data_IF_127923358199
#
_entry.id   IF_127923358199
#
_cell.length_a   1.000
_cell.length_b   1.000
_cell.length_c   1.000
_cell.angle_alpha   90.00
_cell.angle_beta   90.00
_cell.angle_gamma   90.00
#
_symmetry.space_group_name_H-M   'P 1'
#
loop_
_entity.id
_entity.type
_entity.pdbx_description
1 polymer ?
#
# COMPACT_ATOMS: atom_id res chain seq x y z
N UNK A 1 28.80 -23.11 -28.02
CA UNK A 1 28.04 -21.73 -28.29
C UNK A 1 28.17 -21.24 -27.09
N UNK A 2 28.63 -19.74 -26.98
CA UNK A 2 29.17 -19.12 -25.97
C UNK A 2 27.90 -18.01 -25.40
N UNK A 3 27.57 -17.82 -23.93
CA UNK A 3 26.72 -17.45 -23.07
C UNK A 3 25.84 -16.43 -23.70
N UNK A 4 26.72 -15.56 -23.90
CA UNK A 4 25.25 -14.49 -24.76
C UNK A 4 24.68 -14.71 -26.34
N UNK A 5 25.31 -15.49 -27.18
CA UNK A 5 24.46 -16.19 -28.19
C UNK A 5 23.46 -17.25 -27.69
N UNK A 6 23.77 -18.04 -26.22
CA UNK A 6 22.47 -18.41 -25.93
C UNK A 6 21.16 -17.98 -25.41
N UNK A 7 21.73 -16.47 -24.56
CA UNK A 7 20.59 -15.45 -24.19
C UNK A 7 19.87 -15.49 -25.42
N UNK A 8 20.45 -14.72 -26.47
CA UNK A 8 20.00 -14.50 -27.74
C UNK A 8 18.58 -15.09 -28.35
N UNK A 9 19.04 -16.50 -27.51
CA UNK A 9 18.07 -17.80 -28.12
C UNK A 9 17.13 -18.06 -27.16
N UNK A 10 16.81 -17.41 -26.18
CA UNK A 10 15.97 -17.96 -25.36
C UNK A 10 14.93 -17.67 -25.61
N UNK A 11 14.73 -16.52 -26.37
CA UNK A 11 12.67 -16.59 -26.71
C UNK A 11 12.61 -17.65 -27.67
N UNK A 12 13.05 -17.43 -28.88
CA UNK A 12 12.84 -18.30 -29.83
C UNK A 12 12.88 -19.94 -29.21
N UNK A 13 13.33 -20.43 -28.26
CA UNK A 13 13.40 -21.68 -27.78
C UNK A 13 12.27 -21.76 -26.84
N UNK A 14 12.20 -20.67 -26.35
CA UNK A 14 10.83 -21.00 -25.32
C UNK A 14 9.63 -20.85 -26.09
N UNK A 15 9.17 -20.34 -27.11
CA UNK A 15 8.34 -20.19 -28.05
C UNK A 15 8.32 -21.78 -28.93
N UNK A 16 9.41 -22.78 -28.99
CA UNK A 16 9.21 -23.84 -29.90
C UNK A 16 9.33 -23.13 -31.57
N UNK A 17 10.21 -22.29 -31.81
CA UNK A 17 10.28 -21.65 -33.25
C UNK A 17 12.05 -21.67 -33.67
N UNK A 18 12.52 -22.38 -32.41
CA UNK A 18 14.30 -22.39 -32.82
C UNK A 18 14.49 -23.98 -34.00
N UNK A 19 15.73 -23.57 -35.04
CA UNK A 19 15.71 -24.60 -35.67
C UNK A 19 16.05 -25.94 -34.46
N UNK A 20 16.12 -27.51 -34.84
CA UNK A 20 16.30 -28.31 -34.48
C UNK A 20 17.82 -28.92 -33.88
N UNK A 21 18.53 -28.08 -34.34
CA UNK A 21 20.01 -28.01 -34.40
C UNK A 21 20.70 -27.47 -33.33
N UNK A 22 19.80 -26.42 -33.44
CA UNK A 22 20.13 -24.95 -32.52
C UNK A 22 19.20 -25.53 -31.03
N UNK A 23 18.20 -25.96 -31.17
CA UNK A 23 17.45 -26.81 -30.36
C UNK A 23 18.79 -27.47 -28.85
N UNK A 24 18.89 -28.29 -29.88
CA UNK A 24 19.69 -29.60 -29.26
C UNK A 24 21.25 -28.68 -28.83
N UNK A 25 21.31 -27.92 -29.35
CA UNK A 25 22.87 -27.46 -28.70
C UNK A 25 22.54 -25.80 -27.54
N UNK A 26 21.41 -25.54 -27.81
CA UNK A 26 20.82 -24.73 -26.35
C UNK A 26 21.05 -25.62 -25.12
N UNK A 27 19.57 -26.37 -25.60
CA UNK A 27 19.60 -27.65 -24.58
C UNK A 27 21.15 -28.63 -24.04
N UNK A 28 21.49 -28.92 -24.56
CA UNK A 28 22.81 -29.80 -23.83
C UNK A 28 23.78 -28.23 -23.16
N UNK A 29 23.69 -26.96 -23.82
CA UNK A 29 24.56 -25.97 -23.24
C UNK A 29 23.78 -25.85 -22.09
N UNK A 30 22.34 -25.79 -21.58
CA UNK A 30 21.51 -25.12 -20.50
C UNK A 30 21.80 -26.36 -19.22
N UNK A 31 22.02 -27.79 -19.81
CA UNK A 31 22.27 -28.73 -19.13
C UNK A 31 23.77 -28.98 -18.43
N UNK A 32 24.43 -28.06 -18.89
CA UNK A 32 25.98 -28.56 -18.87
C UNK A 32 26.48 -27.31 -17.98
N UNK A 33 25.54 -25.60 -17.49
CA UNK A 33 26.01 -24.70 -17.34
C UNK A 33 24.81 -24.05 -16.17
N UNK A 34 24.66 -24.03 -14.62
CA UNK A 34 23.73 -24.40 -14.05
C UNK A 34 23.38 -22.44 -14.06
N UNK A 35 24.53 -22.02 -14.49
CA UNK A 35 23.64 -20.44 -14.40
C UNK A 35 23.33 -19.94 -15.41
N UNK A 36 23.35 -20.14 -16.85
CA UNK A 36 22.76 -20.22 -17.94
C UNK A 36 21.40 -20.99 -17.79
N UNK A 37 21.05 -21.70 -16.99
CA UNK A 37 20.14 -22.33 -16.47
C UNK A 37 18.96 -21.47 -15.67
N UNK A 38 19.12 -21.17 -14.45
CA UNK A 38 19.03 -20.02 -13.82
C UNK A 38 18.12 -18.68 -14.46
N UNK A 39 19.07 -18.30 -15.21
CA UNK A 39 19.01 -17.15 -16.37
C UNK A 39 18.10 -18.21 -17.04
N UNK A 40 17.61 -18.61 -18.02
CA UNK A 40 16.51 -18.76 -18.50
C UNK A 40 15.44 -19.50 -17.78
N UNK A 41 15.19 -20.15 -16.55
CA UNK A 41 14.36 -20.18 -15.80
C UNK A 41 13.57 -19.02 -15.67
N UNK A 42 14.47 -17.88 -15.34
CA UNK A 42 13.74 -16.36 -14.60
C UNK A 42 13.18 -15.66 -16.01
N UNK A 43 13.85 -15.55 -17.20
CA UNK A 43 13.45 -15.22 -18.15
C UNK A 43 11.93 -16.01 -18.28
N UNK A 44 11.93 -17.13 -18.53
CA UNK A 44 10.48 -18.34 -18.77
C UNK A 44 9.45 -17.69 -17.63
N UNK A 45 10.15 -17.61 -16.31
CA UNK A 45 8.65 -17.17 -15.30
C UNK A 45 8.27 -15.80 -15.43
N UNK A 46 9.17 -14.77 -15.98
CA UNK A 46 8.57 -13.42 -16.42
C UNK A 46 7.69 -13.11 -17.78
N UNK A 47 8.31 -14.17 -18.74
CA UNK A 47 7.32 -14.24 -19.90
C UNK A 47 6.40 -14.73 -19.60
N UNK A 48 6.35 -15.89 -18.71
CA UNK A 48 4.73 -16.44 -18.06
C UNK A 48 3.98 -14.69 -18.46
N UNK A 49 4.32 -14.32 -16.59
CA UNK A 49 4.06 -13.30 -16.28
C UNK A 49 3.63 -12.32 -17.11
N UNK A 50 3.83 -11.90 -18.19
CA UNK A 50 3.75 -11.00 -18.99
C UNK A 50 2.23 -11.45 -19.79
N UNK A 51 2.36 -12.93 -20.47
CA UNK A 51 1.44 -13.51 -21.43
C UNK A 51 0.28 -13.73 -20.42
N UNK A 52 0.72 -13.55 -18.97
CA UNK A 52 -0.80 -13.84 -18.44
C UNK A 52 -1.49 -12.15 -18.17
N UNK A 53 -0.89 -11.32 -17.94
CA UNK A 53 -1.32 -9.94 -18.52
C UNK A 53 -1.68 -9.54 -19.78
N UNK A 54 -1.50 -10.52 -21.36
CA UNK A 54 -1.59 -10.33 -22.32
C UNK A 54 -2.91 -10.71 -22.40
N UNK A 55 -4.02 -11.81 -21.85
CA UNK A 55 -5.31 -12.23 -22.31
C UNK A 55 -5.94 -11.14 -22.52
N UNK A 56 -6.47 -11.02 -23.81
CA UNK A 56 -7.47 -9.83 -24.25
C UNK A 56 -8.26 -9.55 -23.25
N UNK A 57 -8.76 -8.29 -22.37
CA UNK A 57 -9.91 -8.33 -21.64
C UNK A 57 -11.06 -8.82 -22.65
N UNK A 58 -11.47 -9.77 -22.33
CA UNK A 58 -12.76 -9.73 -23.30
C UNK A 58 -13.64 -8.53 -23.45
N UNK A 59 -14.00 -8.02 -24.58
CA UNK A 59 -14.86 -6.97 -24.52
C UNK A 59 -15.92 -7.06 -23.75
N UNK A 60 -16.12 -5.71 -22.83
CA UNK A 60 -17.10 -6.20 -21.71
C UNK A 60 -18.40 -6.32 -22.45
N UNK A 61 -19.14 -6.76 -22.21
CA UNK A 61 -20.60 -6.86 -22.33
C UNK A 61 -20.92 -5.96 -22.94
N UNK A 62 -21.43 -5.69 -24.10
CA UNK A 62 -21.99 -4.09 -24.52
C UNK A 62 -22.79 -3.30 -23.51
N UNK A 63 -23.94 -4.04 -22.76
CA UNK A 63 -25.01 -3.73 -21.43
C UNK A 63 -24.15 -3.43 -20.07
N UNK A 64 -22.57 -4.24 -20.27
CA UNK A 64 -22.52 -4.06 -19.22
C UNK A 64 -22.34 -2.98 -18.25
N UNK A 65 -22.32 -1.70 -18.84
CA UNK A 65 -22.58 -0.21 -17.83
C UNK A 65 -24.18 -0.44 -17.26
N UNK A 66 -25.04 -0.38 -18.66
CA UNK A 66 -26.47 -0.30 -18.44
C UNK A 66 -26.68 -1.55 -17.11
N UNK A 67 -26.42 -2.31 -17.01
CA UNK A 67 -26.31 -3.60 -16.10
C UNK A 67 -26.52 -3.62 -14.55
N UNK A 68 -25.15 -2.84 -14.38
CA UNK A 68 -24.49 -2.24 -12.99
C UNK A 68 -24.84 -1.14 -12.83
N UNK A 69 -25.30 -0.10 -13.38
CA UNK A 69 -25.91 0.91 -13.19
C UNK A 69 -27.33 0.56 -12.80
N UNK A 70 -27.95 -0.29 -13.64
CA UNK A 70 -29.70 -0.68 -13.29
C UNK A 70 -29.42 -1.48 -11.89
N UNK A 71 -28.25 -2.45 -11.62
CA UNK A 71 -28.02 -2.93 -10.15
C UNK A 71 -27.99 -1.57 -9.23
N UNK A 72 -27.13 -0.61 -9.13
CA UNK A 72 -26.91 0.24 -8.60
C UNK A 72 -28.34 0.51 -8.01
N UNK A 73 -29.27 1.09 -8.75
CA UNK A 73 -30.27 2.11 -9.10
C UNK A 73 -31.26 1.29 -8.60
N UNK A 74 -31.61 -0.36 -8.57
CA UNK A 74 -31.93 -0.85 -7.71
C UNK A 74 -31.69 -0.95 -6.17
N UNK A 75 -30.66 -1.16 -5.86
CA UNK A 75 -30.29 -1.10 -5.17
C UNK A 75 -30.56 0.29 -3.79
N UNK A 76 -30.20 1.40 -4.86
CA UNK A 76 -30.60 2.83 -3.90
C UNK A 76 -32.13 2.89 -3.73
N UNK A 77 -32.95 2.33 -4.65
CA UNK A 77 -34.45 2.36 -4.83
C UNK A 77 -35.13 0.71 -3.60
N UNK A 78 -34.06 0.09 -3.48
CA UNK A 78 -34.48 -1.10 -2.33
C UNK A 78 -34.19 -0.21 -1.08
N UNK A 79 -33.03 0.54 -1.01
CA UNK A 79 -32.82 1.31 0.30
C UNK A 79 -33.85 2.16 0.67
N UNK A 80 -34.31 3.22 -0.65
CA UNK A 80 -35.55 4.23 -0.02
C UNK A 80 -36.68 3.59 0.20
N UNK A 81 -37.03 2.32 -0.39
CA UNK A 81 -38.40 1.87 0.16
C UNK A 81 -38.43 1.50 1.31
N UNK A 82 -37.55 0.81 1.44
CA UNK A 82 -37.13 -0.35 3.21
C UNK A 82 -37.22 1.05 4.22
N UNK A 83 -37.36 2.04 3.95
CA UNK A 83 -37.62 3.45 5.27
C UNK A 83 -39.76 3.20 5.09
N UNK A 84 -39.74 2.41 6.46
CA UNK A 84 -41.53 2.45 6.69
C UNK A 84 -41.46 4.09 6.99
N UNK A 85 -43.07 4.34 7.12
CA UNK A 85 -43.48 6.00 7.20
C UNK A 85 -42.96 6.43 8.09
N UNK A 86 -41.82 7.39 8.10
CA UNK A 86 -41.38 8.30 8.96
C UNK A 86 -42.10 9.07 9.84
N UNK A 87 -43.41 9.03 9.89
CA UNK A 87 -44.38 10.15 10.63
C UNK A 87 -44.40 9.25 11.92
N UNK A 88 -44.39 7.88 12.21
CA UNK A 88 -44.62 7.09 13.36
C UNK A 88 -43.79 7.19 14.78
N UNK A 89 -42.63 8.10 14.54
CA UNK A 89 -41.73 8.06 15.33
C UNK A 89 -40.80 9.26 15.85
N UNK A 90 -41.50 10.57 14.95
CA UNK A 90 -40.80 11.87 15.46
C UNK A 90 -40.84 12.57 16.95
N UNK A 91 -40.85 12.02 17.57
CA UNK A 91 -40.30 11.63 19.35
C UNK A 91 -39.14 11.27 19.32
N UNK A 92 -38.53 10.78 18.23
CA UNK A 92 -36.93 10.37 18.56
C UNK A 92 -36.20 11.27 18.09
N UNK A 93 -36.83 12.17 17.12
CA UNK A 93 -36.17 13.18 16.24
C UNK A 93 -35.27 14.52 17.02
N UNK A 94 -35.85 14.30 18.32
CA UNK A 94 -35.19 15.06 19.17
C UNK A 94 -33.66 14.99 19.29
N UNK A 95 -33.10 13.48 19.25
CA UNK A 95 -32.14 13.09 19.69
C UNK A 95 -31.57 13.29 18.52
N UNK A 96 -31.65 13.64 17.32
CA UNK A 96 -30.57 13.23 16.11
C UNK A 96 -30.13 14.19 15.43
N UNK A 97 -29.97 15.50 16.31
CA UNK A 97 -29.54 16.49 16.08
C UNK A 97 -27.70 17.20 15.78
N UNK A 98 -26.74 16.21 15.71
CA UNK A 98 -25.64 15.75 15.64
C UNK A 98 -25.11 15.53 14.34
N UNK A 99 -25.65 14.32 13.99
CA UNK A 99 -25.13 13.94 12.76
C UNK A 99 -24.16 14.49 11.42
N UNK A 100 -25.29 15.34 10.85
CA UNK A 100 -25.70 15.98 9.83
C UNK A 100 -24.28 16.87 9.13
N UNK A 101 -23.39 17.42 10.20
CA UNK A 101 -22.01 18.24 10.00
C UNK A 101 -21.08 16.89 9.74
N UNK A 102 -21.20 15.63 9.96
CA UNK A 102 -19.72 15.23 9.42
C UNK A 102 -19.48 14.32 7.81
N UNK A 103 -20.60 14.68 6.98
CA UNK A 103 -21.12 14.78 5.26
C UNK A 103 -20.63 15.54 4.47
N UNK A 104 -19.74 16.91 5.18
CA UNK A 104 -19.79 18.33 4.74
C UNK A 104 -18.47 17.92 4.87
N UNK A 105 -17.44 17.39 5.41
CA UNK A 105 -15.76 17.46 5.72
C UNK A 105 -15.13 16.40 4.75
N UNK A 106 -15.43 15.54 4.31
CA UNK A 106 -14.74 14.67 3.27
C UNK A 106 -14.66 15.64 1.44
N UNK A 107 -15.85 16.86 1.25
CA UNK A 107 -15.37 17.25 0.45
C UNK A 107 -14.23 18.62 0.37
N UNK A 108 -14.08 18.83 1.57
CA UNK A 108 -13.58 20.50 1.83
C UNK A 108 -11.78 20.07 1.99
N UNK A 109 -10.98 18.99 2.15
CA UNK A 109 -10.08 19.01 2.52
C UNK A 109 -9.43 18.69 1.12
N UNK A 110 -9.99 18.86 -0.09
CA UNK A 110 -8.99 19.32 -0.89
C UNK A 110 -8.92 20.84 -1.55
N UNK A 111 -9.91 21.58 -0.90
CA UNK A 111 -9.59 22.78 -1.31
C UNK A 111 -8.49 23.97 -0.25
N UNK A 112 -8.14 23.05 0.71
CA UNK A 112 -7.08 24.21 1.64
C UNK A 112 -5.76 24.13 1.07
N UNK A 113 -5.25 23.59 -0.16
CA UNK A 113 -3.70 23.84 -0.04
C UNK A 113 -3.82 24.97 -1.06
N UNK A 114 -3.24 26.28 -0.58
CA UNK A 114 -3.47 27.33 -0.69
C UNK A 114 -1.88 27.66 -1.66
N UNK A 115 -2.50 27.22 -3.17
CA UNK A 115 -2.18 27.84 -4.37
C UNK A 115 -2.99 28.43 -5.64
N UNK A 116 -2.77 29.60 -5.78
CA UNK A 116 -3.99 29.92 -6.61
C UNK A 116 -3.61 29.19 -7.96
N UNK A 117 -5.35 28.92 -8.14
CA UNK A 117 -5.84 28.05 -8.73
C UNK A 117 -4.88 28.82 -10.44
N UNK A 118 -4.04 28.03 -11.08
CA UNK A 118 -3.70 28.21 -12.23
C UNK A 118 -4.29 27.50 -13.53
N UNK A 119 -5.62 28.19 -13.74
CA UNK A 119 -6.50 27.05 -15.04
C UNK A 119 -5.19 27.08 -15.99
N UNK A 120 -4.92 26.27 -15.90
CA UNK A 120 -4.45 25.52 -17.24
C UNK A 120 -4.65 24.28 -17.60
N UNK A 121 -5.72 24.42 -19.09
CA UNK A 121 -6.46 23.71 -19.99
C UNK A 121 -5.35 22.60 -20.40
N UNK A 122 -4.46 22.53 -20.50
CA UNK A 122 -3.77 21.34 -20.56
C UNK A 122 -2.93 20.72 -19.22
N UNK A 123 -3.41 19.99 -18.37
CA UNK A 123 -3.27 19.76 -16.93
C UNK A 123 -2.29 18.26 -17.03
N UNK A 124 -0.90 18.66 -17.47
CA UNK A 124 -0.49 17.42 -16.77
C UNK A 124 -0.79 17.05 -16.07
N UNK A 125 -1.10 15.69 -15.19
CA UNK A 125 -1.59 15.61 -13.90
C UNK A 125 -0.30 15.40 -12.76
N UNK A 126 -0.59 16.34 -11.86
CA UNK A 126 0.36 16.35 -11.16
C UNK A 126 1.27 15.48 -10.17
N UNK A 127 1.91 14.83 -11.21
CA UNK A 127 2.68 13.53 -10.66
C UNK A 127 2.97 13.44 -8.83
N UNK A 128 2.03 13.36 -7.87
CA UNK A 128 2.36 13.19 -6.48
C UNK A 128 3.12 12.30 -6.17
N UNK A 129 4.34 12.43 -5.37
CA UNK A 129 5.24 11.37 -4.20
C UNK A 129 4.39 10.46 -4.05
N UNK A 130 4.67 8.99 -4.16
CA UNK A 130 3.90 8.43 -3.74
C UNK A 130 5.01 7.69 -2.81
N UNK A 131 4.55 7.30 -1.56
CA UNK A 131 5.15 6.50 -0.30
C UNK A 131 4.26 5.06 0.01
N UNK A 132 5.07 4.07 -0.48
CA UNK A 132 4.30 2.91 -0.05
C UNK A 132 5.26 1.89 1.16
N UNK A 133 4.57 1.52 2.19
CA UNK A 133 4.97 0.48 2.99
C UNK A 133 4.57 -1.02 2.84
N UNK A 134 5.45 -1.93 2.43
CA UNK A 134 5.04 -3.09 2.89
C UNK A 134 5.71 -4.43 4.02
N UNK A 135 5.03 -5.21 4.49
CA UNK A 135 5.73 -5.96 5.22
C UNK A 135 6.51 -7.12 4.13
N UNK A 136 7.50 -7.42 4.53
CA UNK A 136 8.65 -8.80 4.15
C UNK A 136 8.71 -9.24 5.48
N UNK A 137 8.17 -10.34 5.88
CA UNK A 137 8.37 -10.82 6.86
C UNK A 137 8.61 -10.31 8.32
N UNK A 138 9.79 -10.53 9.05
CA UNK A 138 9.74 -9.00 10.19
C UNK A 138 10.14 -7.73 9.73
N UNK A 139 10.41 -7.65 8.18
CA UNK A 139 11.25 -6.24 8.16
C UNK A 139 9.79 -5.40 7.31
N UNK A 140 10.11 -4.29 8.08
CA UNK A 140 9.00 -3.02 7.33
C UNK A 140 9.76 -2.47 6.19
N UNK A 141 9.39 -2.87 4.39
CA UNK A 141 9.55 -2.52 3.89
C UNK A 141 9.67 -1.20 2.99
N UNK A 142 9.89 0.68 2.97
CA UNK A 142 9.37 1.46 2.59
C UNK A 142 9.81 1.54 1.37
N UNK A 143 9.39 1.73 0.34
CA UNK A 143 9.40 2.17 -0.53
C UNK A 143 8.62 3.66 -1.04
N UNK A 144 9.72 4.31 -2.11
CA UNK A 144 8.54 5.67 -2.31
C UNK A 144 9.56 5.47 -3.43
N UNK A 145 8.48 6.93 -4.26
CA UNK A 145 8.14 6.91 -5.54
C UNK A 145 8.08 8.44 -6.11
N UNK A 146 9.14 9.10 -6.37
CA UNK A 146 8.48 10.65 -6.42
C UNK A 146 9.87 11.25 -8.09
N UNK A 147 9.69 12.53 -8.19
CA UNK A 147 9.49 12.87 -9.20
C UNK A 147 10.43 14.05 -8.60
N UNK A 148 12.05 14.37 -9.32
CA UNK A 148 13.22 15.22 -9.36
C UNK A 148 13.74 14.16 -7.80
N UNK A 149 14.66 15.30 -7.65
CA UNK A 149 15.90 15.01 -6.55
C UNK A 149 14.78 15.28 -5.31
N UNK A 150 14.92 14.04 -4.01
CA UNK A 150 14.30 14.55 -3.43
C UNK A 150 15.36 13.23 -2.48
N UNK A 151 15.51 13.60 -0.50
CA UNK A 151 15.66 12.64 0.05
C UNK A 151 14.80 12.37 1.04
N UNK A 152 15.15 10.53 1.12
CA UNK A 152 14.10 9.88 2.57
C UNK A 152 15.15 9.61 3.45
N UNK A 153 14.45 10.05 4.69
CA UNK A 153 15.32 9.86 5.45
C UNK A 153 14.62 8.66 6.36
N UNK A 154 14.93 8.13 7.03
CA UNK A 154 14.14 6.71 8.22
C UNK A 154 14.74 7.37 9.47
N UNK A 155 14.23 7.36 10.58
CA UNK A 155 14.61 7.77 12.20
C UNK A 155 13.56 7.11 12.62
N UNK A 156 14.30 6.81 13.52
CA UNK A 156 13.61 6.01 14.81
C UNK A 156 12.41 7.64 15.53
N UNK A 157 12.05 7.32 16.08
CA UNK A 157 10.46 8.34 16.82
C UNK A 157 11.76 8.50 18.37
N UNK A 158 11.88 7.44 19.08
CA UNK A 158 12.69 7.20 20.64
C UNK A 158 13.78 8.09 20.56
N UNK A 159 14.89 7.50 20.03
CA UNK A 159 15.99 8.12 20.09
C UNK A 159 16.44 9.33 18.82
N UNK A 160 15.56 9.34 18.03
CA UNK A 160 16.02 10.61 16.70
C UNK A 160 17.80 9.88 15.96
N UNK A 161 17.63 8.71 16.20
CA UNK A 161 18.69 8.01 15.07
C UNK A 161 18.07 7.73 13.76
N UNK A 162 19.09 8.02 13.08
CA UNK A 162 18.98 7.57 11.69
C UNK A 162 19.61 6.37 11.51
N UNK A 163 18.23 5.56 10.81
CA UNK A 163 18.20 3.81 10.27
C UNK A 163 18.55 3.69 8.88
N UNK A 164 17.93 4.66 8.02
CA UNK A 164 18.58 4.80 6.29
C UNK A 164 18.15 6.47 6.13
N UNK A 165 18.88 6.61 5.12
CA UNK A 165 18.99 7.80 4.26
C UNK A 165 19.06 7.56 2.96
N UNK A 166 17.95 7.54 1.27
CA UNK A 166 18.34 7.34 0.43
C UNK A 166 18.21 8.92 -0.24
N UNK A 167 19.38 9.36 -1.01
CA UNK A 167 19.28 9.93 -2.00
C UNK A 167 18.94 10.02 -3.35
N UNK A 168 17.69 10.50 -4.05
CA UNK A 168 17.21 10.33 -5.05
C UNK A 168 17.95 11.54 -6.03
N UNK A 169 18.72 11.20 -6.74
CA UNK A 169 18.93 12.50 -7.89
C UNK A 169 18.24 12.64 -9.06
N UNK A 170 17.30 11.89 -9.22
CA UNK A 170 16.49 11.99 -10.53
C UNK A 170 16.77 12.03 -11.97
N UNK A 171 18.07 11.68 -11.99
CA UNK A 171 18.81 12.29 -13.23
C UNK A 171 19.02 10.71 -13.66
N UNK A 172 19.51 9.89 -12.79
CA UNK A 172 19.94 8.25 -13.09
C UNK A 172 18.94 7.35 -13.93
N UNK A 173 17.37 7.67 -14.13
CA UNK A 173 16.47 7.11 -14.81
C UNK A 173 15.65 8.22 -15.40
N UNK A 174 15.40 7.98 -16.44
CA UNK A 174 14.34 8.98 -17.52
C UNK A 174 13.20 9.30 -17.45
N UNK A 175 12.66 10.45 -17.37
CA UNK A 175 11.03 10.59 -16.78
C UNK A 175 10.56 9.20 -16.92
N UNK A 176 9.29 9.02 -16.44
CA UNK A 176 8.36 8.19 -16.05
C UNK A 176 9.02 6.87 -15.68
N UNK A 177 10.88 6.33 -15.24
CA UNK A 177 10.72 5.24 -14.69
C UNK A 177 10.64 5.05 -13.47
N UNK A 178 9.77 4.72 -12.25
CA UNK A 178 9.95 4.71 -10.84
C UNK A 178 10.83 4.55 -10.05
N UNK A 179 11.70 5.36 -9.62
CA UNK A 179 12.55 5.05 -8.27
C UNK A 179 11.84 4.54 -7.32
N UNK A 180 12.77 2.71 -6.84
CA UNK A 180 12.34 2.01 -6.17
C UNK A 180 13.26 1.59 -5.31
N UNK A 181 13.85 2.60 -4.71
CA UNK A 181 15.09 1.88 -3.28
C UNK A 181 14.08 1.41 -2.25
N UNK A 182 13.43 0.20 -2.12
CA UNK A 182 13.54 -0.53 -0.50
C UNK A 182 14.42 -0.06 0.07
N UNK A 183 13.81 0.86 1.60
CA UNK A 183 14.42 0.79 2.99
C UNK A 183 13.73 -0.39 3.52
N UNK A 184 14.82 -1.32 3.85
CA UNK A 184 14.59 -2.23 4.78
C UNK A 184 14.84 -1.67 6.18
N UNK A 185 13.82 -2.22 7.07
CA UNK A 185 14.38 -1.42 8.57
C UNK A 185 13.80 -2.43 9.44
N UNK A 186 14.56 -2.56 10.47
CA UNK A 186 14.50 -3.92 10.87
C UNK A 186 14.86 -3.59 12.48
N UNK A 187 14.15 -3.87 13.34
CA UNK A 187 14.42 -4.17 14.95
C UNK A 187 14.43 -5.22 15.55
N UNK A 188 15.10 -5.07 16.72
CA UNK A 188 15.06 -5.99 17.65
C UNK A 188 13.99 -6.18 18.71
N UNK A 189 13.56 -5.01 18.98
CA UNK A 189 12.20 -4.23 19.57
C UNK A 189 11.13 -3.61 18.82
N UNK A 190 10.10 -3.98 19.12
CA UNK A 190 9.02 -2.83 18.81
C UNK A 190 9.70 -1.38 18.62
N UNK A 191 9.68 -0.88 17.59
CA UNK A 191 9.95 0.78 17.60
C UNK A 191 8.90 1.41 16.47
N UNK A 192 9.07 2.64 16.87
CA UNK A 192 8.37 3.79 15.99
C UNK A 192 9.20 4.40 15.37
N UNK A 193 9.13 4.41 13.61
CA UNK A 193 9.74 4.90 12.70
C UNK A 193 8.86 5.79 12.30
N UNK A 194 9.91 7.17 12.25
CA UNK A 194 9.67 8.03 11.02
C UNK A 194 10.32 8.78 9.74
N UNK A 195 9.30 8.34 8.60
CA UNK A 195 9.94 8.61 7.67
C UNK A 195 9.18 9.80 6.88
N UNK A 196 10.94 10.83 7.00
CA UNK A 196 10.62 12.26 6.26
C UNK A 196 11.14 12.03 4.86
N UNK A 197 10.80 12.49 4.07
CA UNK A 197 10.62 13.23 3.01
C UNK A 197 10.55 14.53 2.43
N UNK A 198 11.66 14.88 1.65
CA UNK A 198 11.92 16.32 1.59
C UNK A 198 11.53 17.20 1.05
N UNK A 199 10.86 18.14 1.64
CA UNK A 199 9.68 19.36 0.95
C UNK A 199 7.78 18.29 1.00
N UNK A 200 8.12 17.41 2.13
CA UNK A 200 6.51 16.84 2.89
C UNK A 200 6.68 17.28 4.08
N UNK A 201 5.10 18.14 4.15
CA UNK A 201 4.64 18.89 5.63
C UNK A 201 4.77 17.59 6.55
N UNK A 202 3.97 16.22 6.38
CA UNK A 202 3.42 15.39 7.42
C UNK A 202 4.35 14.39 6.92
N UNK A 203 4.80 14.18 8.20
CA UNK A 203 6.14 12.56 8.21
C UNK A 203 5.00 11.43 8.15
N UNK A 204 5.53 10.55 7.29
CA UNK A 204 4.80 8.78 8.10
C UNK A 204 5.17 8.34 9.02
N UNK A 205 4.37 7.64 9.93
CA UNK A 205 4.96 7.26 11.33
C UNK A 205 4.79 5.46 11.06
N UNK A 206 5.67 5.03 11.11
CA UNK A 206 5.34 3.26 11.25
C UNK A 206 6.14 2.60 11.94
N UNK A 207 4.64 1.82 12.82
CA UNK A 207 5.44 1.28 14.34
C UNK A 207 6.26 -0.49 13.15
N UNK A 208 7.25 -0.55 13.60
CA UNK A 208 7.99 -2.04 13.01
C UNK A 208 8.00 -2.77 13.62
N UNK A 209 7.32 -4.33 13.38
CA UNK A 209 7.43 -5.22 14.48
C UNK A 209 9.23 -5.30 14.88
N UNK A 210 9.03 -5.76 16.39
CA UNK A 210 10.69 -5.85 16.79
C UNK A 210 11.06 -7.61 16.39
N UNK A 211 12.03 -7.97 16.48
CA UNK A 211 12.49 -9.77 16.18
C UNK A 211 11.59 -10.61 17.33
N UNK A 212 11.69 -9.93 19.00
CA UNK A 212 11.10 -10.55 20.02
C UNK A 212 9.82 -9.85 20.19
N UNK A 213 9.08 -10.96 20.00
CA UNK A 213 7.60 -10.33 20.58
C UNK A 213 7.70 -10.13 22.12
N UNK A 214 7.26 -8.73 22.45
CA UNK A 214 5.99 -8.89 23.16
C UNK A 214 4.87 -9.31 23.28
N UNK A 215 4.33 -9.44 24.12
CA UNK A 215 2.66 -9.60 23.37
C UNK A 215 1.98 -8.93 24.75
N UNK A 216 1.61 -7.49 24.71
CA UNK A 216 1.27 -7.13 25.57
C UNK A 216 -0.34 -6.89 25.09
N UNK A 217 -1.12 -7.62 25.73
CA UNK A 217 -2.59 -7.81 25.47
C UNK A 217 -3.77 -6.54 26.04
N UNK A 218 -3.52 -5.99 26.71
CA UNK A 218 -3.80 -4.60 26.98
C UNK A 218 -2.84 -3.87 27.53
N UNK A 219 -3.47 -2.26 27.15
CA UNK A 219 -2.58 -1.21 27.44
C UNK A 219 -3.04 0.36 27.40
N UNK A 220 -2.28 1.14 27.90
CA UNK A 220 -2.86 2.34 27.81
C UNK A 220 -1.99 3.41 27.38
N UNK A 221 -2.52 4.54 26.66
CA UNK A 221 -1.56 5.45 25.76
C UNK A 221 -1.84 6.17 25.21
N UNK A 222 -0.87 6.80 23.39
CA UNK A 222 -1.67 7.26 22.61
C UNK A 222 -1.31 6.01 21.39
N UNK A 223 -2.13 7.24 20.06
CA UNK A 223 -2.37 5.71 18.96
C UNK A 223 -1.35 5.43 18.32
N UNK A 224 -0.09 5.45 19.05
CA UNK A 224 1.45 5.21 18.75
C UNK A 224 1.79 4.06 19.22
N UNK A 225 1.53 4.35 20.79
CA UNK A 225 1.54 3.02 21.51
C UNK A 225 0.95 1.93 21.22
N UNK A 226 -0.43 1.90 20.72
CA UNK A 226 -1.30 1.32 20.40
C UNK A 226 -0.51 0.64 19.36
N UNK A 227 -0.12 1.60 18.16
CA UNK A 227 0.30 1.09 16.72
C UNK A 227 1.59 -0.17 17.03
N UNK A 228 2.47 0.30 18.43
CA UNK A 228 3.24 -0.64 18.50
C UNK A 228 3.10 -2.03 19.10
N UNK A 229 1.75 -1.72 19.97
CA UNK A 229 1.33 -3.09 20.54
C UNK A 229 0.65 -4.01 19.70
N UNK A 230 0.14 -3.49 18.29
CA UNK A 230 -0.76 -3.88 17.44
C UNK A 230 0.47 -4.55 16.64
N UNK A 231 1.51 -3.81 16.59
CA UNK A 231 2.57 -4.39 15.29
C UNK A 231 3.83 -5.20 15.94
N UNK A 232 3.68 -5.36 17.55
CA UNK A 232 4.49 -6.43 18.57
C UNK A 232 3.79 -7.54 17.92
N UNK A 233 2.26 -7.57 18.67
CA UNK A 233 1.14 -8.58 18.87
C UNK A 233 1.38 -8.87 17.68
N UNK A 234 0.97 -8.93 16.43
CA UNK A 234 0.33 -9.66 15.10
C UNK A 234 1.70 -9.49 14.58
N UNK A 235 2.72 -9.20 14.61
CA UNK A 235 3.72 -8.94 13.71
C UNK A 235 3.90 -8.11 12.42
N UNK A 236 2.37 -7.29 12.27
CA UNK A 236 2.28 -6.71 10.87
C UNK A 236 3.11 -5.07 10.95
N UNK A 237 3.49 -4.30 10.06
CA UNK A 237 4.18 -3.58 10.21
C UNK A 237 2.62 -2.08 10.39
N UNK A 238 2.57 -1.20 11.14
CA UNK A 238 1.73 -0.43 11.47
C UNK A 238 1.56 0.88 10.66
N UNK A 239 0.97 1.46 9.93
CA UNK A 239 1.12 2.86 9.82
C UNK A 239 0.03 3.85 10.24
N UNK A 240 0.44 4.85 11.25
CA UNK A 240 -0.59 6.44 11.55
C UNK A 240 -0.43 7.21 10.89
N UNK A 241 -1.05 8.14 10.36
CA UNK A 241 -1.31 9.25 9.81
C UNK A 241 -1.00 9.96 10.95
N UNK A 242 -0.29 10.76 10.51
CA UNK A 242 0.78 12.34 12.01
C UNK A 242 -0.34 13.18 12.60
N UNK A 243 -1.75 13.31 11.45
CA UNK A 243 -2.75 14.21 12.77
C UNK A 243 -3.56 13.41 13.86
N UNK A 244 -3.29 12.31 13.91
CA UNK A 244 -3.55 12.21 15.01
C UNK A 244 -3.57 12.38 15.92
N UNK A 245 -4.85 13.44 17.32
CA UNK A 245 -4.86 14.00 18.52
C UNK A 245 -3.74 13.34 19.44
N UNK A 246 -3.08 13.47 20.49
CA UNK A 246 -2.73 12.86 21.97
C UNK A 246 -3.46 12.65 22.74
N UNK A 247 -4.99 12.28 22.15
CA UNK A 247 -5.87 10.88 23.20
C UNK A 247 -5.65 10.09 23.76
N UNK A 248 -5.31 9.95 24.88
CA UNK A 248 -4.89 8.51 26.05
C UNK A 248 -6.28 8.06 25.42
N UNK A 249 -6.05 6.73 25.18
CA UNK A 249 -7.04 5.65 25.29
C UNK A 249 -6.44 4.11 25.67
N UNK A 250 -7.63 3.31 26.33
CA UNK A 250 -7.21 2.20 26.87
C UNK A 250 -7.54 1.24 25.77
N UNK A 251 -6.69 -0.07 25.68
CA UNK A 251 -7.10 -0.91 24.45
C UNK A 251 -6.58 -2.49 25.09
N UNK A 252 -7.46 -3.08 24.23
CA UNK A 252 -7.43 -4.94 24.72
C UNK A 252 -7.52 -5.19 23.73
N UNK A 253 -6.66 -6.20 23.34
CA UNK A 253 -6.13 -6.90 21.70
C UNK A 253 -6.45 -8.49 22.08
N UNK A 254 -7.74 -8.55 22.02
CA UNK A 254 -8.24 -9.61 21.98
C UNK A 254 -8.52 -10.75 21.43
N UNK A 255 -8.23 -10.19 20.14
CA UNK A 255 -9.18 -10.77 18.75
C UNK A 255 -7.70 -10.93 18.27
N UNK A 256 -8.11 -12.55 17.96
CA UNK A 256 -6.94 -13.18 17.01
C UNK A 256 -6.49 -12.47 15.67
N UNK A 257 -7.65 -11.71 15.05
CA UNK A 257 -7.51 -10.95 13.74
C UNK A 257 -6.69 -9.60 13.77
N UNK A 258 -5.80 -9.07 13.21
CA UNK A 258 -5.47 -7.67 13.87
C UNK A 258 -5.99 -6.28 13.35
N UNK A 259 -7.06 -6.56 12.31
CA UNK A 259 -8.10 -5.67 11.54
C UNK A 259 -8.88 -5.16 13.25
N UNK A 260 -9.60 -6.57 13.61
CA UNK A 260 -10.93 -6.48 14.44
C UNK A 260 -10.10 -6.50 15.52
N UNK A 261 -8.89 -6.50 15.70
CA UNK A 261 -8.31 -5.92 17.19
C UNK A 261 -8.34 -4.14 17.22
N UNK A 262 -7.23 -3.77 16.33
CA UNK A 262 -7.32 -2.90 15.88
C UNK A 262 -8.84 -1.66 15.62
N UNK A 263 -9.86 -2.67 15.36
CA UNK A 263 -10.97 -1.91 14.97
C UNK A 263 -11.62 -1.86 16.49
N UNK A 264 -11.74 -3.10 17.18
CA UNK A 264 -12.37 -2.98 18.49
C UNK A 264 -11.55 -1.89 19.43
N UNK A 265 -10.43 -1.76 19.14
CA UNK A 265 -9.12 -0.81 20.18
C UNK A 265 -9.81 0.56 20.00
N UNK A 266 -10.31 0.90 18.22
CA UNK A 266 -10.45 2.40 17.64
C UNK A 266 -12.23 2.67 17.89
N UNK A 267 -12.66 1.68 18.50
CA UNK A 267 -14.38 2.28 18.44
C UNK A 267 -14.66 3.32 19.36
N UNK A 268 -13.54 3.83 20.30
CA UNK A 268 -14.38 4.95 20.35
C UNK A 268 -13.42 6.62 19.87
N UNK A 269 -13.11 5.95 18.96
CA UNK A 269 -12.04 7.17 18.01
C UNK A 269 -12.96 7.75 16.54
N UNK A 270 -12.66 8.71 15.73
CA UNK A 270 -13.01 8.53 14.55
C UNK A 270 -12.29 8.08 13.72
N UNK A 271 -11.16 6.96 13.95
CA UNK A 271 -10.09 6.48 13.07
C UNK A 271 -10.51 5.05 12.78
N UNK A 272 -10.20 4.53 11.88
CA UNK A 272 -10.63 3.13 11.16
C UNK A 272 -9.36 2.30 11.02
N UNK A 273 -9.33 0.99 11.01
CA UNK A 273 -8.21 0.42 10.74
C UNK A 273 -9.03 -0.45 9.14
N UNK A 274 -7.48 -0.52 8.05
CA UNK A 274 -7.55 -1.27 7.16
C UNK A 274 -6.02 -1.88 7.01
N UNK A 275 -6.44 -3.46 6.46
CA UNK A 275 -4.99 -4.22 6.10
C UNK A 275 -5.30 -3.83 4.30
N UNK A 276 -4.35 -3.16 4.28
CA UNK A 276 -3.55 -2.73 2.91
C UNK A 276 -3.09 -4.34 2.02
N UNK A 277 -3.47 -4.73 0.63
CA UNK A 277 -3.06 -5.75 0.04
C UNK A 277 -1.00 -5.67 0.41
N UNK A 278 -0.65 -4.84 0.97
CA UNK A 278 0.67 -4.59 1.03
C UNK A 278 1.34 -5.45 2.13
N UNK A 279 0.09 -5.58 3.09
CA UNK A 279 0.21 -7.03 4.34
C UNK A 279 0.71 -5.82 5.71
N UNK A 280 0.37 -4.74 5.25
CA UNK A 280 0.33 -3.71 6.33
C UNK A 280 -1.26 -2.88 6.59
N UNK A 281 -0.94 -2.57 7.84
CA UNK A 281 -2.60 -2.35 8.70
C UNK A 281 -2.46 -0.77 9.18
N UNK A 282 -3.22 -0.12 8.09
CA UNK A 282 -3.49 1.36 8.36
C UNK A 282 -4.26 2.00 9.49
N UNK A 283 -4.05 2.31 10.11
CA UNK A 283 -4.43 3.80 11.05
C UNK A 283 -4.96 4.86 10.94
N UNK A 284 -5.99 5.69 10.02
CA UNK A 284 -6.57 7.02 9.45
C UNK A 284 -7.72 7.17 10.19
#
# INVERSE_FOLDING_TARGET
>A
MHADKARELFSAYHEGKLDPALRESLGRKLASDPKLREEYESFAATYRALQSLGSPAEEPAFDLHDRVMARIDRYAWEKARAKEPWFRNWRTALAGGLAALALLSAGVSLMQRGGAPSASLAGTPAVEDRLYVRADGDEAVVAFQTFGRKTVVVREVNQGRELARVEMDGTTYPMGQLFRSPIRVRMDQPSLVQVVVEGREDPLLVAVPGRKASLPREGRGSIQDLALALADRYRVPVVVSTRTDKTDFVWKLGNPDSVAAATDALRETALAAEMRPTGVLWIQ
#
